data_IF_307028395338
#
_entry.id   IF_307028395338
#
_cell.length_a   1.000
_cell.length_b   1.000
_cell.length_c   1.000
_cell.angle_alpha   90.00
_cell.angle_beta   90.00
_cell.angle_gamma   90.00
#
_symmetry.space_group_name_H-M   'P 1'
#
loop_
_entity.id
_entity.type
_entity.pdbx_description
1 polymer ?
#
# COMPACT_ATOMS: atom_id res chain seq x y z
N UNK A 1 -38.98 2.08 -5.41
CA UNK A 1 -37.86 1.78 -6.23
C UNK A 1 -38.14 0.70 -6.93
N UNK A 2 -38.04 0.46 -8.04
CA UNK A 2 -38.21 -0.47 -8.84
C UNK A 2 -37.26 -1.18 -8.87
N UNK A 3 -37.17 -3.10 -8.65
CA UNK A 3 -36.54 -3.82 -8.40
C UNK A 3 -35.19 -3.71 -9.51
N UNK A 4 -34.55 -3.90 -9.52
CA UNK A 4 -33.02 -3.50 -10.58
C UNK A 4 -33.42 -4.82 -11.33
N UNK A 5 -33.35 -4.60 -12.40
CA UNK A 5 -33.33 -5.67 -13.18
C UNK A 5 -32.23 -6.25 -13.73
N UNK A 6 -31.45 -7.49 -13.43
CA UNK A 6 -29.77 -8.21 -13.63
C UNK A 6 -29.99 -8.32 -14.87
N UNK A 7 -29.22 -8.42 -15.50
CA UNK A 7 -29.03 -8.29 -17.03
C UNK A 7 -29.48 -10.41 -17.46
N UNK A 8 -29.68 -11.28 -18.51
CA UNK A 8 -30.61 -12.04 -18.55
C UNK A 8 -29.15 -13.45 -18.57
N UNK A 9 -28.18 -12.41 -18.88
CA UNK A 9 -26.72 -13.45 -18.48
C UNK A 9 -26.04 -13.77 -17.63
N UNK A 10 -26.77 -13.33 -16.13
CA UNK A 10 -26.37 -13.72 -14.68
C UNK A 10 -26.53 -14.78 -14.06
N UNK A 11 -25.19 -15.86 -13.70
CA UNK A 11 -25.55 -17.07 -12.96
C UNK A 11 -27.04 -16.79 -12.16
N UNK A 12 -27.80 -17.59 -11.66
CA UNK A 12 -29.08 -17.64 -11.24
C UNK A 12 -28.43 -17.65 -10.10
N UNK A 13 -27.61 -18.30 -9.02
CA UNK A 13 -27.13 -18.25 -7.87
C UNK A 13 -26.24 -17.26 -7.58
N UNK A 14 -25.64 -16.36 -8.46
CA UNK A 14 -24.91 -14.73 -8.13
C UNK A 14 -26.32 -13.94 -8.18
N UNK A 15 -27.36 -13.70 -8.97
CA UNK A 15 -28.57 -13.27 -8.81
C UNK A 15 -28.93 -13.18 -7.27
N UNK A 16 -29.11 -14.25 -6.84
CA UNK A 16 -29.84 -14.47 -5.11
C UNK A 16 -28.44 -13.95 -4.20
N UNK A 17 -27.47 -14.31 -4.58
CA UNK A 17 -26.30 -13.34 -3.80
C UNK A 17 -26.72 -11.88 -3.82
N UNK A 18 -26.69 -11.23 -4.79
CA UNK A 18 -27.02 -9.78 -4.77
C UNK A 18 -28.27 -9.11 -4.61
N UNK A 19 -29.48 -10.18 -4.68
CA UNK A 19 -30.73 -9.63 -4.12
C UNK A 19 -30.19 -9.77 -2.66
N UNK A 20 -30.23 -10.67 -1.72
CA UNK A 20 -29.48 -11.16 -0.64
C UNK A 20 -29.09 -9.98 -0.06
N UNK A 21 -27.87 -9.70 -0.64
CA UNK A 21 -27.15 -8.25 -0.24
C UNK A 21 -28.10 -7.05 -0.81
N UNK A 22 -28.74 -6.85 -0.95
CA UNK A 22 -29.75 -5.70 -1.26
C UNK A 22 -31.26 -5.55 -0.61
N UNK A 23 -31.33 -6.63 0.14
CA UNK A 23 -32.38 -6.91 1.47
C UNK A 23 -32.33 -5.30 2.25
N UNK A 24 -33.44 -4.90 2.17
CA UNK A 24 -33.47 -3.78 3.67
C UNK A 24 -33.56 -4.47 4.81
N UNK A 25 -34.34 -5.57 4.95
CA UNK A 25 -33.79 -5.81 6.91
C UNK A 25 -32.48 -6.45 6.74
N UNK A 26 -31.84 -5.55 7.70
CA UNK A 26 -29.95 -5.96 7.81
C UNK A 26 -29.52 -7.59 8.34
N UNK A 27 -31.24 -8.39 9.10
CA UNK A 27 -30.73 -9.33 9.63
C UNK A 27 -30.81 -10.84 8.57
N UNK A 28 -31.38 -10.25 7.08
CA UNK A 28 -31.70 -11.20 6.13
C UNK A 28 -30.14 -11.08 4.92
N UNK A 29 -29.45 -9.68 5.38
CA UNK A 29 -27.91 -9.87 4.74
C UNK A 29 -27.28 -11.10 5.11
N UNK A 30 -26.32 -11.19 4.38
CA UNK A 30 -25.18 -12.24 4.71
C UNK A 30 -24.40 -11.39 6.08
N UNK A 31 -24.17 -12.40 7.24
CA UNK A 31 -23.59 -11.72 8.39
C UNK A 31 -22.29 -10.94 8.30
N UNK A 32 -21.59 -11.51 7.06
CA UNK A 32 -20.75 -10.79 7.03
C UNK A 32 -20.18 -10.66 5.65
N UNK A 33 -18.36 -9.84 5.72
CA UNK A 33 -18.15 -9.89 4.62
C UNK A 33 -17.53 -11.38 4.26
N UNK A 34 -17.13 -12.01 4.72
CA UNK A 34 -16.41 -13.06 5.05
C UNK A 34 -17.13 -14.06 4.01
N UNK A 35 -18.84 -14.59 4.56
CA UNK A 35 -20.02 -15.09 3.60
C UNK A 35 -19.93 -14.61 2.21
N UNK A 36 -19.83 -13.88 1.81
CA UNK A 36 -19.97 -12.99 0.62
C UNK A 36 -18.98 -13.64 -0.04
N UNK A 37 -17.23 -13.48 0.40
CA UNK A 37 -16.35 -13.88 -0.19
C UNK A 37 -16.51 -15.16 -0.72
N UNK A 38 -17.05 -16.29 0.34
CA UNK A 38 -16.96 -17.49 0.37
C UNK A 38 -18.09 -17.83 -0.53
N UNK A 39 -18.88 -17.13 -0.60
CA UNK A 39 -20.02 -17.43 -1.96
C UNK A 39 -19.44 -16.95 -3.17
N UNK A 40 -18.75 -15.82 -3.62
CA UNK A 40 -18.06 -15.94 -4.57
C UNK A 40 -17.00 -16.74 -5.20
N UNK A 41 -16.43 -17.21 -4.24
CA UNK A 41 -15.31 -18.00 -4.57
C UNK A 41 -15.82 -19.85 -4.92
N UNK A 42 -17.01 -19.87 -4.25
CA UNK A 42 -17.58 -21.17 -4.56
C UNK A 42 -18.42 -20.69 -6.22
N UNK A 43 -18.73 -19.99 -6.28
CA UNK A 43 -19.19 -19.45 -7.95
C UNK A 43 -17.99 -19.45 -8.81
N UNK A 44 -17.40 -19.07 -8.34
CA UNK A 44 -16.05 -19.04 -9.28
C UNK A 44 -15.37 -20.60 -9.48
N UNK A 45 -15.03 -21.16 -9.39
CA UNK A 45 -14.88 -22.66 -9.08
C UNK A 45 -16.00 -22.68 -10.03
N UNK A 46 -17.32 -22.94 -9.89
CA UNK A 46 -18.39 -23.67 -10.61
C UNK A 46 -18.38 -22.88 -12.15
N UNK A 47 -18.66 -22.37 -12.55
CA UNK A 47 -18.53 -21.26 -13.43
C UNK A 47 -16.95 -21.68 -14.25
N UNK A 48 -15.64 -22.14 -13.86
CA UNK A 48 -14.75 -22.31 -14.27
C UNK A 48 -14.61 -24.31 -14.42
N UNK A 49 -15.55 -24.78 -14.24
CA UNK A 49 -15.98 -26.13 -14.45
C UNK A 49 -17.20 -26.04 -15.33
N UNK A 50 -17.68 -25.17 -15.49
CA UNK A 50 -18.42 -25.34 -16.67
C UNK A 50 -18.35 -25.25 -18.14
N UNK A 51 -16.95 -24.21 -18.02
CA UNK A 51 -16.64 -23.59 -18.74
C UNK A 51 -15.33 -24.59 -19.54
N UNK A 52 -14.97 -25.66 -18.84
CA UNK A 52 -14.11 -26.94 -18.86
C UNK A 52 -15.01 -28.06 -19.42
N UNK A 53 -16.48 -27.80 -19.13
CA UNK A 53 -16.87 -29.12 -20.26
C UNK A 53 -17.86 -28.52 -21.27
N UNK A 54 -18.07 -27.05 -21.39
CA UNK A 54 -18.18 -26.33 -22.58
C UNK A 54 -17.41 -26.93 -23.42
N UNK A 55 -16.39 -26.88 -23.18
CA UNK A 55 -14.81 -26.23 -24.18
C UNK A 55 -14.40 -28.45 -24.79
N UNK A 56 -15.33 -29.38 -24.30
CA UNK A 56 -15.34 -30.36 -25.20
C UNK A 56 -13.92 -31.32 -24.81
N UNK A 57 -13.25 -30.89 -23.70
CA UNK A 57 -11.69 -31.07 -23.33
C UNK A 57 -11.91 -32.66 -22.48
N UNK A 58 -12.52 -33.79 -23.30
CA UNK A 58 -12.94 -34.91 -22.49
C UNK A 58 -11.72 -35.22 -21.64
N UNK A 59 -11.98 -35.29 -19.81
CA UNK A 59 -10.57 -35.96 -19.27
C UNK A 59 -9.64 -36.96 -19.68
N UNK A 60 -8.52 -36.90 -20.60
CA UNK A 60 -8.03 -37.88 -20.89
C UNK A 60 -7.62 -38.75 -19.63
N UNK A 61 -9.35 -39.90 -19.54
CA UNK A 61 -8.76 -41.03 -18.11
C UNK A 61 -7.54 -41.44 -18.78
N UNK A 62 -6.70 -41.52 -17.85
CA UNK A 62 -5.17 -42.99 -18.16
C UNK A 62 -6.13 -44.06 -18.30
N UNK A 63 -6.25 -44.84 -19.26
CA UNK A 63 -5.95 -46.24 -19.33
C UNK A 63 -4.96 -46.60 -18.64
N UNK A 64 -4.58 -46.73 -17.42
CA UNK A 64 -3.72 -47.62 -16.82
C UNK A 64 -4.41 -49.03 -16.97
N UNK A 65 -3.89 -50.19 -17.79
CA UNK A 65 -4.58 -51.42 -17.79
C UNK A 65 -3.74 -51.95 -16.98
N UNK A 66 -4.15 -52.30 -15.60
CA UNK A 66 -3.61 -53.38 -14.79
C UNK A 66 -4.41 -54.91 -15.54
N UNK A 67 -3.57 -55.54 -15.87
CA UNK A 67 -3.64 -56.87 -15.76
C UNK A 67 -2.88 -58.02 -14.57
N UNK A 68 -3.73 -59.24 -14.49
CA UNK A 68 -3.15 -59.62 -14.05
C UNK A 68 -3.53 -60.09 -11.99
N UNK A 69 -3.90 -60.91 -11.85
CA UNK A 69 -4.29 -62.19 -11.77
C UNK A 69 -5.60 -62.79 -10.78
N UNK A 70 -6.70 -63.44 -10.70
CA UNK A 70 -7.26 -64.24 -10.19
C UNK A 70 -6.81 -65.05 -9.37
N UNK A 71 -7.36 -65.43 -7.92
CA UNK A 71 -7.32 -66.64 -7.29
C UNK A 71 -8.50 -66.52 -6.47
N UNK A 72 -9.13 -68.00 -6.46
CA UNK A 72 -10.63 -67.73 -5.96
C UNK A 72 -10.29 -68.67 -4.67
N UNK A 73 -11.26 -68.40 -4.12
CA UNK A 73 -11.98 -69.23 -2.83
C UNK A 73 -11.22 -69.19 -1.43
N UNK A 74 -12.17 -68.87 -0.68
CA UNK A 74 -13.04 -69.78 0.24
C UNK A 74 -13.79 -68.97 1.50
N UNK A 75 -15.29 -69.15 1.35
CA UNK A 75 -16.07 -68.97 3.19
C UNK A 75 -15.63 -68.25 4.54
N UNK A 76 -16.24 -67.55 4.94
CA UNK A 76 -16.47 -67.52 6.58
C UNK A 76 -17.71 -65.99 6.88
N UNK A 77 -18.42 -66.25 6.98
CA UNK A 77 -19.46 -65.27 7.38
C UNK A 77 -18.71 -64.55 8.87
N UNK A 78 -19.22 -63.66 9.14
CA UNK A 78 -18.90 -62.58 10.38
C UNK A 78 -19.46 -61.74 10.66
N UNK A 79 -21.07 -61.33 11.36
CA UNK A 79 -21.39 -60.02 11.30
C UNK A 79 -20.23 -59.28 12.60
N UNK A 80 -19.55 -58.38 11.91
CA UNK A 80 -19.36 -57.38 12.76
C UNK A 80 -19.73 -55.75 12.73
N UNK A 81 -20.18 -54.95 13.36
CA UNK A 81 -20.45 -53.59 13.36
C UNK A 81 -19.19 -52.66 13.69
N UNK A 82 -18.82 -51.99 12.58
CA UNK A 82 -17.82 -51.49 13.03
C UNK A 82 -18.01 -50.32 14.01
N UNK A 83 -17.57 -50.18 15.21
CA UNK A 83 -17.10 -49.85 16.24
C UNK A 83 -16.11 -48.42 16.05
N UNK A 84 -17.18 -47.13 16.07
CA UNK A 84 -16.10 -45.30 15.99
C UNK A 84 -14.94 -45.66 16.96
N UNK A 85 -13.80 -46.18 16.51
CA UNK A 85 -12.82 -45.54 17.34
C UNK A 85 -12.53 -43.89 16.73
N UNK A 86 -12.03 -43.24 18.05
CA UNK A 86 -11.73 -42.01 17.53
C UNK A 86 -10.27 -42.26 17.26
N UNK A 87 -9.63 -41.81 16.25
CA UNK A 87 -8.26 -41.82 15.80
C UNK A 87 -7.84 -40.51 16.25
N UNK A 88 -7.55 -40.20 17.44
CA UNK A 88 -7.01 -38.89 17.95
C UNK A 88 -5.22 -39.66 16.98
N UNK A 89 -5.47 -38.33 15.82
CA UNK A 89 -4.01 -37.66 15.32
C UNK A 89 -3.55 -37.28 16.28
N UNK A 90 -2.55 -38.28 16.81
CA UNK A 90 -1.40 -37.34 17.67
C UNK A 90 -0.38 -36.44 16.81
N UNK A 91 -0.65 -34.82 17.25
CA UNK A 91 -0.15 -33.84 16.47
C UNK A 91 1.76 -33.83 16.96
N UNK A 92 2.59 -34.17 15.93
CA UNK A 92 3.91 -34.45 16.21
C UNK A 92 4.48 -33.17 16.81
N UNK A 93 5.27 -33.55 18.06
CA UNK A 93 5.99 -32.08 18.62
C UNK A 93 6.37 -31.46 17.64
N UNK A 94 6.59 -30.03 17.59
CA UNK A 94 7.32 -29.33 16.96
C UNK A 94 8.79 -29.85 17.01
N UNK A 95 10.18 -29.81 15.80
CA UNK A 95 11.18 -30.13 16.15
C UNK A 95 11.78 -29.07 16.59
N UNK A 96 12.55 -29.37 17.65
CA UNK A 96 13.30 -28.72 18.51
C UNK A 96 13.96 -27.62 17.91
N UNK A 97 14.13 -26.68 18.31
CA UNK A 97 14.69 -25.27 18.08
C UNK A 97 16.38 -25.74 18.01
N UNK A 98 16.96 -25.96 16.50
CA UNK A 98 18.44 -25.82 17.50
C UNK A 98 19.12 -24.29 17.66
N UNK A 99 19.70 -24.34 18.38
CA UNK A 99 20.39 -23.43 18.97
C UNK A 99 21.16 -22.63 17.83
N UNK A 100 20.83 -20.95 17.64
CA UNK A 100 21.87 -20.54 16.64
C UNK A 100 22.88 -20.11 16.79
N UNK A 101 23.09 -20.09 15.64
CA UNK A 101 24.81 -19.54 15.01
C UNK A 101 25.37 -18.60 15.57
N UNK A 102 26.01 -18.07 16.73
CA UNK A 102 26.52 -16.31 17.05
C UNK A 102 26.05 -15.52 15.67
N UNK A 103 25.58 -14.65 15.44
CA UNK A 103 25.51 -13.52 14.17
C UNK A 103 26.84 -13.01 14.06
N UNK A 104 27.04 -12.92 13.14
CA UNK A 104 28.42 -12.55 12.31
C UNK A 104 28.35 -10.67 12.39
N UNK A 105 27.54 -9.74 13.45
CA UNK A 105 27.50 -9.07 13.01
C UNK A 105 28.77 -7.63 13.66
N UNK A 106 29.31 -8.12 14.72
CA UNK A 106 30.54 -7.74 15.12
C UNK A 106 31.54 -7.22 14.47
N UNK A 107 31.52 -7.73 13.15
CA UNK A 107 32.68 -7.24 11.61
C UNK A 107 32.16 -6.21 11.12
N UNK A 108 31.23 -5.80 11.09
CA UNK A 108 30.92 -4.61 10.22
C UNK A 108 30.61 -3.07 10.96
N UNK A 109 30.57 -3.15 12.01
CA UNK A 109 30.45 -2.30 13.35
C UNK A 109 31.21 -1.37 13.06
N UNK A 110 33.02 -2.56 13.06
CA UNK A 110 34.18 -1.84 13.46
C UNK A 110 34.83 -0.95 12.22
N UNK A 111 34.19 -1.42 10.75
CA UNK A 111 34.91 -0.78 9.52
C UNK A 111 33.84 0.80 9.53
N UNK A 112 32.35 0.91 9.62
CA UNK A 112 32.07 2.23 10.03
C UNK A 112 32.70 3.13 10.71
N UNK A 113 32.99 3.21 11.41
CA UNK A 113 33.37 3.80 12.85
C UNK A 113 35.08 4.25 12.22
N UNK A 114 35.90 3.87 11.82
CA UNK A 114 37.01 4.20 10.81
C UNK A 114 36.66 4.90 9.68
N UNK A 115 35.58 5.08 8.87
CA UNK A 115 35.42 5.39 7.93
C UNK A 115 35.07 7.10 8.93
N UNK A 116 33.92 7.14 9.65
CA UNK A 116 33.57 8.19 9.89
C UNK A 116 34.72 8.81 10.80
N UNK A 117 36.00 8.31 11.55
CA UNK A 117 36.85 8.95 12.03
C UNK A 117 37.58 9.70 10.65
N UNK A 118 37.72 9.06 9.54
CA UNK A 118 39.03 9.48 8.45
C UNK A 118 37.77 10.76 7.91
N UNK A 119 36.53 10.63 7.74
CA UNK A 119 35.85 11.62 7.01
C UNK A 119 36.08 12.86 8.23
N UNK A 120 35.59 12.90 8.85
CA UNK A 120 35.92 14.34 10.26
C UNK A 120 37.35 14.56 10.24
N UNK A 121 38.54 14.08 10.12
CA UNK A 121 39.61 14.10 10.19
C UNK A 121 39.65 14.89 8.38
N UNK A 122 39.14 14.36 7.41
CA UNK A 122 39.59 15.15 6.66
C UNK A 122 38.81 16.65 6.37
N UNK A 123 37.39 16.57 6.89
CA UNK A 123 36.53 17.86 6.93
C UNK A 123 37.27 19.15 7.54
N UNK A 124 37.78 18.49 8.91
CA UNK A 124 38.79 19.74 9.89
C UNK A 124 40.09 19.56 9.47
N UNK A 125 40.80 19.32 8.41
CA UNK A 125 42.05 19.59 7.94
C UNK A 125 41.52 20.71 6.80
N UNK A 126 40.55 20.22 5.71
CA UNK A 126 40.19 20.84 5.24
C UNK A 126 38.87 22.40 5.21
N UNK A 127 38.90 22.76 6.59
CA UNK A 127 38.08 23.73 7.27
C UNK A 127 39.46 24.81 8.14
N UNK A 128 40.74 24.71 8.09
CA UNK A 128 41.70 25.73 8.57
C UNK A 128 41.50 26.89 7.48
N UNK A 129 41.34 27.42 7.42
CA UNK A 129 41.69 29.01 7.08
C UNK A 129 41.06 30.19 7.45
N UNK A 130 39.51 30.12 8.05
CA UNK A 130 38.57 31.58 8.38
C UNK A 130 38.22 31.05 9.59
N UNK A 131 39.38 32.06 10.38
CA UNK A 131 38.73 32.49 12.01
C UNK A 131 39.66 33.55 12.05
N UNK A 132 38.36 34.47 12.10
CA UNK A 132 38.48 35.92 12.43
C UNK A 132 37.42 36.29 13.28
N UNK A 133 36.82 36.91 14.54
CA UNK A 133 36.38 37.73 14.88
C UNK A 133 34.84 37.57 15.65
N UNK A 134 34.54 37.22 16.46
CA UNK A 134 33.95 37.78 17.52
C UNK A 134 33.19 39.20 17.40
N UNK A 135 32.09 39.09 17.46
CA UNK A 135 31.28 40.30 18.36
C UNK A 135 29.81 39.96 19.50
N UNK A 136 30.01 40.38 20.57
CA UNK A 136 29.50 40.07 21.71
C UNK A 136 28.22 41.08 21.27
N UNK A 137 27.02 40.13 22.18
CA UNK A 137 25.93 40.63 23.35
C UNK A 137 25.03 41.75 22.39
N UNK A 138 23.99 41.96 22.26
CA UNK A 138 22.76 42.50 22.60
C UNK A 138 21.39 42.07 23.40
N UNK A 139 20.87 41.75 24.80
CA UNK A 139 19.89 41.34 25.20
C UNK A 139 19.05 43.03 24.50
N UNK A 140 17.73 42.90 24.07
CA UNK A 140 16.92 43.70 24.42
C UNK A 140 15.30 42.89 24.43
N UNK A 141 15.06 43.57 25.84
CA UNK A 141 13.89 43.62 26.45
C UNK A 141 13.04 44.59 25.94
N UNK A 142 11.94 44.37 25.61
CA UNK A 142 10.88 45.60 25.47
C UNK A 142 9.50 45.22 25.52
N UNK A 143 8.78 45.86 27.12
CA UNK A 143 8.01 45.68 27.35
C UNK A 143 6.91 46.30 26.06
N UNK A 144 5.58 46.54 25.89
CA UNK A 144 4.52 47.24 26.24
C UNK A 144 4.07 48.23 24.85
N UNK A 145 3.17 47.65 24.22
CA UNK A 145 1.79 48.61 24.42
C UNK A 145 1.25 49.05 23.05
N UNK A 146 -0.39 48.89 23.04
CA UNK A 146 -1.32 48.89 21.92
C UNK A 146 -1.45 50.83 21.23
N UNK A 147 -1.46 50.65 20.02
CA UNK A 147 -2.68 51.67 19.78
C UNK A 147 -2.50 51.44 17.93
N UNK A 148 -4.04 52.14 17.98
CA UNK A 148 -4.61 51.75 16.29
C UNK A 148 -3.77 52.71 15.58
N UNK A 149 -3.66 52.01 14.11
CA UNK A 149 -4.43 52.64 13.22
C UNK A 149 -4.62 51.68 11.70
N UNK A 150 -5.63 51.31 11.28
CA UNK A 150 -5.82 50.59 9.79
C UNK A 150 -5.37 51.34 8.59
N UNK A 151 -4.88 51.33 7.61
CA UNK A 151 -4.60 51.56 6.22
C UNK A 151 -5.28 50.38 5.64
N UNK A 152 -6.63 50.59 5.67
CA UNK A 152 -7.34 50.20 4.76
C UNK A 152 -6.99 49.49 3.03
N UNK A 153 -5.72 48.65 3.07
CA UNK A 153 -5.16 48.36 1.70
C UNK A 153 -5.71 47.87 0.87
N UNK A 154 -6.28 48.26 -0.36
CA UNK A 154 -6.97 47.98 -1.71
C UNK A 154 -6.06 46.61 -1.90
N UNK A 155 -6.57 45.31 -1.62
CA UNK A 155 -5.82 44.61 -2.51
C UNK A 155 -6.63 43.90 -4.03
N UNK A 156 -5.13 43.91 -4.38
CA UNK A 156 -5.33 43.44 -5.83
C UNK A 156 -6.07 42.52 -6.42
N UNK A 157 -6.87 42.51 -6.48
CA UNK A 157 -7.78 41.02 -7.56
C UNK A 157 -7.57 40.52 -8.48
N UNK A 158 -6.48 40.90 -9.23
CA UNK A 158 -5.92 40.56 -10.48
C UNK A 158 -4.96 39.74 -10.79
N UNK A 159 -4.62 39.27 -10.18
CA UNK A 159 -3.17 38.04 -10.60
C UNK A 159 -3.40 36.44 -10.13
N UNK A 160 -4.75 35.78 -10.04
CA UNK A 160 -5.30 34.78 -10.27
C UNK A 160 -4.89 34.00 -11.15
N UNK A 161 -5.15 34.26 -12.57
CA UNK A 161 -5.62 34.01 -13.45
C UNK A 161 -3.84 33.41 -14.32
N UNK A 162 -2.71 34.01 -13.71
CA UNK A 162 -1.61 33.65 -14.10
C UNK A 162 -0.70 32.39 -13.39
N UNK A 163 -1.23 31.86 -12.86
CA UNK A 163 -0.43 30.91 -11.31
C UNK A 163 -0.82 29.26 -12.36
N UNK A 164 -2.14 28.83 -12.74
CA UNK A 164 -2.87 28.29 -12.86
C UNK A 164 -2.28 27.66 -14.52
N UNK A 165 -1.69 28.77 -15.25
CA UNK A 165 -1.31 28.48 -17.08
C UNK A 165 0.26 27.73 -16.47
N UNK A 166 0.66 27.80 -15.89
CA UNK A 166 2.05 28.20 -15.49
C UNK A 166 2.34 26.40 -14.96
N UNK A 167 1.66 26.28 -14.14
CA UNK A 167 1.45 24.73 -13.28
C UNK A 167 1.14 23.65 -14.44
N UNK A 168 0.19 24.00 -15.57
CA UNK A 168 -0.48 22.89 -16.60
C UNK A 168 0.73 23.18 -17.62
N UNK A 169 1.50 23.78 -17.62
CA UNK A 169 2.82 23.42 -18.48
C UNK A 169 3.82 22.73 -18.36
N UNK A 170 3.95 23.20 -16.33
CA UNK A 170 5.32 22.20 -16.11
C UNK A 170 4.52 21.07 -16.22
N UNK A 171 3.52 20.03 -15.78
CA UNK A 171 3.01 18.99 -16.09
C UNK A 171 2.95 18.13 -17.62
N UNK A 172 2.89 19.30 -18.38
CA UNK A 172 3.12 18.86 -19.97
C UNK A 172 4.53 18.34 -20.18
N UNK A 173 5.38 19.18 -19.88
CA UNK A 173 6.88 18.71 -20.00
C UNK A 173 7.75 17.48 -19.45
N UNK A 174 7.01 16.95 -18.09
CA UNK A 174 7.47 15.66 -17.55
C UNK A 174 7.01 14.58 -18.59
N UNK A 175 7.28 14.81 -19.71
CA UNK A 175 7.23 13.51 -20.64
C UNK A 175 6.31 12.36 -20.55
N UNK A 176 5.82 12.25 -21.56
CA UNK A 176 5.10 10.83 -21.78
C UNK A 176 5.71 9.73 -21.04
N UNK A 177 5.23 9.08 -20.12
CA UNK A 177 5.92 7.78 -19.58
C UNK A 177 6.23 6.94 -20.76
N UNK A 178 7.37 6.05 -20.51
CA UNK A 178 7.39 4.68 -21.38
C UNK A 178 6.19 3.80 -20.81
N UNK A 179 5.40 3.11 -21.10
CA UNK A 179 4.32 2.21 -21.25
C UNK A 179 4.80 1.10 -19.82
N UNK A 180 6.05 0.58 -19.86
CA UNK A 180 6.84 -0.29 -18.86
C UNK A 180 6.35 1.25 -17.42
N UNK A 181 6.79 2.15 -17.48
CA UNK A 181 7.43 2.94 -16.42
C UNK A 181 5.61 3.46 -16.27
N UNK A 182 4.82 3.69 -17.04
CA UNK A 182 3.58 3.59 -16.71
C UNK A 182 2.90 2.04 -16.04
N UNK A 183 2.93 0.83 -16.36
CA UNK A 183 2.49 0.32 -15.74
C UNK A 183 2.75 -0.33 -14.16
N UNK A 184 3.98 -0.01 -14.22
CA UNK A 184 4.57 -0.13 -12.81
C UNK A 184 4.71 0.96 -11.58
N UNK A 185 3.82 2.32 -12.40
CA UNK A 185 3.51 3.35 -11.52
C UNK A 185 2.33 3.04 -11.12
N UNK A 186 1.66 2.41 -11.94
CA UNK A 186 -0.04 2.22 -11.98
C UNK A 186 -0.35 0.78 -11.33
N UNK A 187 0.78 0.14 -10.80
CA UNK A 187 1.13 -0.84 -10.30
C UNK A 187 1.22 -0.71 -8.64
N UNK A 188 2.24 0.36 -8.48
CA UNK A 188 2.49 0.78 -6.84
C UNK A 188 1.62 1.68 -6.69
N UNK A 189 0.52 1.96 -7.42
CA UNK A 189 -0.69 2.96 -7.18
C UNK A 189 -1.89 2.70 -6.57
N UNK A 190 -2.35 1.16 -7.17
CA UNK A 190 -3.53 0.85 -7.24
C UNK A 190 -3.45 -1.14 -6.68
N UNK A 191 -1.89 -1.18 -7.18
CA UNK A 191 -2.25 -2.86 -6.06
C UNK A 191 -2.14 -2.90 -4.71
N UNK A 192 -2.92 -3.83 -4.35
CA UNK A 192 -3.33 -4.06 -3.02
C UNK A 192 -2.34 -5.40 -2.18
N UNK A 193 -1.73 -5.93 -2.74
CA UNK A 193 0.01 -6.47 -2.47
C UNK A 193 1.05 -5.67 -2.49
N UNK A 194 1.49 -5.71 -1.08
CA UNK A 194 2.55 -4.95 -0.39
C UNK A 194 3.77 -5.22 -1.39
N UNK A 195 4.32 -6.52 -1.25
CA UNK A 195 5.41 -6.82 -2.32
C UNK A 195 5.22 -6.34 -3.77
N UNK A 196 4.32 -6.60 -4.30
CA UNK A 196 3.64 -6.41 -5.78
C UNK A 196 4.32 -4.37 -5.61
N UNK A 197 3.75 -3.66 -4.64
CA UNK A 197 3.86 -2.33 -5.26
C UNK A 197 5.58 -2.23 -4.85
N UNK A 198 6.24 -3.06 -3.59
CA UNK A 198 7.79 -2.44 -3.72
C UNK A 198 8.39 -3.08 -5.21
N UNK A 199 8.24 -4.26 -5.55
CA UNK A 199 8.52 -4.81 -6.53
C UNK A 199 8.04 -3.70 -8.07
N UNK A 200 7.37 -2.98 -8.05
CA UNK A 200 7.47 -2.07 -9.11
C UNK A 200 8.10 -1.08 -8.60
N UNK A 201 8.15 -0.56 -7.56
CA UNK A 201 8.94 0.51 -6.89
C UNK A 201 10.33 0.32 -7.06
N UNK A 202 10.62 -0.62 -7.28
CA UNK A 202 12.19 -1.05 -7.43
C UNK A 202 12.64 -0.98 -9.21
N UNK A 203 11.74 -1.50 -9.70
CA UNK A 203 11.91 -1.30 -11.14
C UNK A 203 11.69 -0.01 -11.84
N UNK A 204 10.87 1.14 -10.98
CA UNK A 204 10.77 2.37 -11.52
C UNK A 204 12.49 2.90 -11.28
N UNK A 205 12.47 2.29 -10.10
CA UNK A 205 13.98 3.34 -9.31
C UNK A 205 15.22 2.85 -10.44
N UNK A 206 15.58 1.59 -10.91
CA UNK A 206 16.06 0.90 -11.43
C UNK A 206 15.86 1.08 -12.80
N UNK A 207 15.36 1.64 -13.49
CA UNK A 207 15.08 1.97 -14.81
C UNK A 207 15.60 2.75 -15.83
N UNK A 208 16.54 1.77 -16.90
CA UNK A 208 17.41 3.46 -17.60
C UNK A 208 16.62 3.37 -19.25
N UNK A 209 16.78 4.61 -19.37
CA UNK A 209 17.33 5.86 -18.62
C UNK A 209 16.71 6.67 -18.07
N UNK A 210 17.23 7.12 -16.66
CA UNK A 210 16.88 7.29 -15.31
C UNK A 210 15.70 8.82 -15.76
N UNK A 211 16.16 9.39 -17.22
CA UNK A 211 15.42 10.76 -17.68
C UNK A 211 14.31 10.31 -18.12
N UNK A 212 13.33 8.59 -18.51
CA UNK A 212 12.02 8.40 -18.88
C UNK A 212 11.57 8.26 -18.23
N UNK A 213 11.86 8.27 -16.76
CA UNK A 213 10.84 7.99 -15.84
C UNK A 213 10.89 9.78 -15.01
N UNK A 214 9.49 10.10 -14.81
CA UNK A 214 8.67 11.20 -14.91
C UNK A 214 8.81 11.13 -13.12
N UNK A 215 9.44 12.95 -12.84
CA UNK A 215 9.63 12.88 -10.89
C UNK A 215 8.82 12.53 -10.22
N UNK A 216 7.71 12.55 -10.57
CA UNK A 216 6.67 12.18 -9.53
C UNK A 216 6.32 10.26 -9.56
N UNK A 217 6.89 9.57 -10.51
CA UNK A 217 7.07 8.47 -10.58
C UNK A 217 8.00 7.99 -9.63
N UNK A 218 9.22 8.84 -10.01
CA UNK A 218 10.24 8.02 -8.75
C UNK A 218 10.02 8.49 -7.44
N UNK A 219 9.43 9.59 -7.11
CA UNK A 219 8.83 10.15 -5.82
C UNK A 219 7.92 8.96 -5.11
N UNK A 220 7.24 9.09 -5.98
CA UNK A 220 6.03 7.28 -5.57
C UNK A 220 6.61 6.10 -4.88
N UNK A 221 8.10 6.08 -6.10
CA UNK A 221 8.33 4.62 -5.76
C UNK A 221 9.93 5.03 -4.02
N UNK A 222 9.91 5.99 -4.48
CA UNK A 222 10.92 6.39 -2.73
C UNK A 222 10.19 6.29 -1.94
N UNK A 223 8.56 6.82 -1.90
CA UNK A 223 7.94 7.09 -0.64
C UNK A 223 7.48 5.52 -0.26
N UNK A 224 7.25 4.54 -1.58
CA UNK A 224 7.17 3.40 -1.59
C UNK A 224 8.24 2.08 -0.37
N UNK A 225 9.44 2.47 -1.08
CA UNK A 225 10.84 2.30 -0.38
C UNK A 225 11.37 2.47 0.72
N UNK A 226 10.42 3.62 1.35
CA UNK A 226 11.51 4.24 2.54
C UNK A 226 10.23 3.60 3.47
N UNK A 227 11.52 3.11 4.67
CA UNK A 227 11.26 2.41 5.85
C UNK A 227 11.03 3.63 7.52
N UNK A 228 11.30 4.19 7.26
CA UNK A 228 11.34 5.46 8.15
C UNK A 228 10.03 6.29 8.17
N UNK A 229 9.33 6.69 9.08
CA UNK A 229 8.40 8.00 8.92
C UNK A 229 9.07 9.24 8.36
N UNK A 230 10.43 9.82 9.19
CA UNK A 230 11.23 10.52 9.00
C UNK A 230 11.69 10.78 7.10
N UNK A 231 11.66 9.44 6.83
CA UNK A 231 12.16 9.55 5.02
C UNK A 231 10.68 9.84 4.36
N UNK A 232 9.42 9.13 4.45
CA UNK A 232 8.62 9.13 4.27
C UNK A 232 8.26 10.76 3.75
N UNK A 233 8.22 11.04 5.09
CA UNK A 233 7.81 12.69 5.11
C UNK A 233 8.12 13.64 4.38
N UNK A 234 9.69 13.24 4.05
CA UNK A 234 10.53 14.27 3.17
C UNK A 234 10.20 13.83 1.72
N UNK A 235 9.72 12.85 1.53
CA UNK A 235 9.21 12.11 -0.01
C UNK A 235 8.15 13.14 0.01
N UNK A 236 7.16 12.54 0.62
CA UNK A 236 5.77 13.63 1.18
C UNK A 236 5.77 15.18 0.66
N UNK A 237 7.19 15.91 1.24
CA UNK A 237 6.79 16.84 1.02
C UNK A 237 7.75 17.54 -0.31
N UNK A 238 8.34 16.44 -0.73
CA UNK A 238 8.82 16.76 -2.20
C UNK A 238 7.46 16.19 -3.52
N UNK A 239 6.61 15.55 -2.97
CA UNK A 239 5.68 14.82 -3.70
C UNK A 239 4.61 16.13 -3.87
N UNK A 240 4.04 17.18 -3.02
CA UNK A 240 3.41 18.46 -2.15
C UNK A 240 4.33 19.50 -3.30
N UNK A 241 5.72 19.41 -3.12
CA UNK A 241 6.15 20.62 -3.96
C UNK A 241 5.86 20.57 -5.78
N UNK A 242 6.03 19.16 -5.89
CA UNK A 242 5.26 18.93 -7.49
C UNK A 242 3.90 19.77 -8.20
N UNK A 243 3.15 19.45 -7.14
CA UNK A 243 1.79 19.57 -7.11
C UNK A 243 1.49 18.57 -8.80
N UNK A 244 1.56 17.28 -8.74
CA UNK A 244 1.38 16.51 -9.97
C UNK A 244 0.09 15.70 -8.83
N UNK A 245 -1.03 16.22 -9.70
CA UNK A 245 -2.18 15.31 -9.43
C UNK A 245 -2.09 12.91 -9.76
N UNK A 246 -1.14 13.35 -10.28
CA UNK A 246 -0.95 11.71 -10.41
C UNK A 246 -0.41 11.06 -8.63
N UNK A 247 0.24 11.85 -8.18
CA UNK A 247 0.84 11.28 -6.97
C UNK A 247 -0.54 10.91 -6.05
N UNK A 248 -1.81 11.76 -6.39
CA UNK A 248 -2.67 11.66 -5.29
C UNK A 248 -3.61 10.72 -4.71
N UNK A 249 -3.65 9.60 -5.73
CA UNK A 249 -4.57 8.53 -4.96
C UNK A 249 -3.10 7.43 -4.20
N UNK A 250 -2.22 7.75 -4.66
CA UNK A 250 -0.54 6.85 -3.85
C UNK A 250 -0.81 7.53 -2.50
N UNK A 251 -0.89 8.77 -2.40
CA UNK A 251 -1.07 9.56 -1.12
C UNK A 251 -2.34 9.20 -0.09
N UNK A 252 -3.58 8.85 -1.00
CA UNK A 252 -4.96 8.71 -0.45
C UNK A 252 -4.66 7.24 0.10
N UNK A 253 -3.70 5.88 -0.20
CA UNK A 253 -3.34 4.85 0.20
C UNK A 253 -3.12 5.12 1.46
N UNK A 254 -1.71 5.76 2.00
CA UNK A 254 -1.48 6.09 3.13
C UNK A 254 -2.46 6.89 4.26
N UNK A 255 -3.42 7.53 3.57
CA UNK A 255 -4.44 8.13 4.56
C UNK A 255 -4.91 6.61 5.08
N UNK A 256 -5.80 6.91 6.27
CA UNK A 256 -6.11 5.64 7.89
C UNK A 256 -7.00 5.47 6.91
N UNK A 257 -6.69 3.78 7.14
CA UNK A 257 -8.03 2.53 7.15
C UNK A 257 -7.79 2.30 9.07
N UNK A 258 -8.90 3.19 9.60
CA UNK A 258 -8.93 2.78 10.75
C UNK A 258 -7.53 2.09 11.72
N UNK A 259 -7.88 2.38 13.18
CA UNK A 259 -6.94 1.79 13.96
C UNK A 259 -6.50 0.29 13.70
N UNK A 260 -6.59 -0.20 12.79
CA UNK A 260 -6.06 -2.00 13.16
C UNK A 260 -5.82 -2.19 11.96
N UNK A 261 -5.03 -1.25 10.82
CA UNK A 261 -4.14 -2.02 10.00
C UNK A 261 -2.20 -2.31 10.71
N UNK A 262 -2.18 -1.63 11.87
CA UNK A 262 -0.72 -1.67 12.49
C UNK A 262 -1.01 -2.33 13.84
N UNK A 263 -1.04 -3.41 14.42
CA UNK A 263 -1.20 -3.83 15.55
C UNK A 263 -1.86 -2.93 16.79
N UNK A 264 -2.80 -1.89 16.66
CA UNK A 264 -3.08 -0.94 17.71
C UNK A 264 -3.01 0.35 17.77
N UNK A 265 -1.83 0.38 16.81
CA UNK A 265 -1.08 1.61 16.74
C UNK A 265 -1.10 2.33 15.50
N UNK A 266 -0.89 3.84 15.22
CA UNK A 266 -1.30 4.48 14.04
C UNK A 266 0.15 4.54 13.26
N UNK A 267 0.50 3.68 12.31
CA UNK A 267 1.27 3.30 11.71
C UNK A 267 2.00 4.85 11.21
N UNK A 268 0.93 5.81 10.59
CA UNK A 268 0.95 6.66 9.64
C UNK A 268 0.87 7.93 10.36
N UNK A 269 0.35 8.03 12.19
CA UNK A 269 0.42 9.41 12.43
C UNK A 269 1.12 10.41 12.42
N UNK A 270 2.70 10.05 12.47
CA UNK A 270 3.66 11.22 12.30
C UNK A 270 3.87 11.74 10.43
N UNK A 271 2.94 11.64 9.97
CA UNK A 271 2.78 11.74 8.10
C UNK A 271 1.68 12.29 7.96
N UNK A 272 0.68 12.28 8.79
CA UNK A 272 -0.64 12.67 8.52
C UNK A 272 -1.21 14.06 8.20
N UNK A 273 -0.01 15.02 9.38
CA UNK A 273 -0.39 16.28 9.00
C UNK A 273 0.28 16.85 7.39
N UNK A 274 1.64 16.29 7.24
CA UNK A 274 1.84 16.33 5.98
C UNK A 274 1.41 15.33 4.67
N UNK A 275 0.52 14.46 4.88
CA UNK A 275 -0.41 13.98 3.64
C UNK A 275 -1.19 15.09 3.34
N UNK A 276 -2.08 15.57 4.67
CA UNK A 276 -3.27 16.49 4.30
C UNK A 276 -2.89 17.27 3.83
N UNK A 277 -1.45 18.27 4.17
CA UNK A 277 -0.89 19.30 2.90
C UNK A 277 -1.12 19.11 2.11
N UNK A 278 0.11 18.00 1.27
CA UNK A 278 0.23 17.88 0.44
C UNK A 278 -0.75 17.48 -0.54
N UNK A 279 -2.19 16.58 -0.23
CA UNK A 279 -3.35 16.74 -1.20
C UNK A 279 -3.94 17.81 -1.43
N UNK A 280 -3.96 18.74 -0.18
CA UNK A 280 -4.28 20.26 -0.58
C UNK A 280 -3.39 21.50 -1.60
N UNK A 281 -2.08 21.10 -1.69
CA UNK A 281 -1.13 21.40 -2.66
C UNK A 281 -1.81 20.78 -4.35
N UNK A 282 -2.15 19.55 -4.38
CA UNK A 282 -2.07 19.29 -5.43
C UNK A 282 -3.72 19.25 -5.62
N UNK A 283 -4.16 20.13 -5.29
CA UNK A 283 -5.93 20.63 -5.01
C UNK A 283 -7.32 18.99 -4.64
N UNK A 284 -6.72 18.18 -4.12
CA UNK A 284 -7.16 17.09 -3.42
C UNK A 284 -7.41 17.75 -2.23
N UNK A 285 -8.77 17.47 -1.89
CA UNK A 285 -9.23 17.09 -0.17
C UNK A 285 -9.34 15.87 0.30
N UNK A 286 -8.27 16.00 1.50
CA UNK A 286 -8.18 14.74 2.12
C UNK A 286 -9.30 14.14 2.98
N UNK A 287 -9.49 13.01 2.96
CA UNK A 287 -10.64 12.07 3.72
C UNK A 287 -10.68 12.86 4.94
N UNK A 288 -12.30 12.34 5.29
CA UNK A 288 -12.68 13.05 6.52
C UNK A 288 -11.79 12.29 7.89
N UNK A 289 -11.15 11.00 7.72
CA UNK A 289 -10.43 10.47 9.17
C UNK A 289 -9.40 11.59 9.23
N UNK A 290 -9.10 11.63 7.76
CA UNK A 290 -7.54 12.72 8.04
C UNK A 290 -8.01 14.11 8.66
N UNK A 291 -9.21 14.83 8.31
CA UNK A 291 -9.45 15.97 8.69
C UNK A 291 -9.86 15.71 10.21
N UNK A 292 -10.33 15.05 10.69
CA UNK A 292 -10.74 14.46 12.08
C UNK A 292 -9.37 14.31 12.72
N UNK A 293 -8.84 13.57 12.77
CA UNK A 293 -7.23 13.01 13.28
C UNK A 293 -5.97 14.55 13.27
N UNK A 294 -6.80 14.97 12.26
CA UNK A 294 -5.60 16.17 12.65
C UNK A 294 -6.52 17.40 13.78
N UNK A 295 -7.44 16.73 13.54
CA UNK A 295 -8.33 18.44 14.57
C UNK A 295 -8.98 19.75 13.80
N UNK A 296 -9.13 19.67 12.72
CA UNK A 296 -9.87 20.07 11.73
C UNK A 296 -11.76 19.95 11.86
N UNK A 297 -11.96 18.80 11.92
CA UNK A 297 -13.59 18.79 12.15
C UNK A 297 -13.76 18.99 14.13
N UNK A 298 -13.90 20.56 14.04
CA UNK A 298 -14.47 21.00 15.46
C UNK A 298 -16.19 21.48 15.09
#
# INVERSE_FOLDING_TARGET
LGTPQLRPDVPAELARLIERLLERPLDARPASAEEVRNALTLLASEAKRADSTASGVAPAAALSASGGETRPELIGGGETRPELSPQVSAVAPPPARQPGSPPRVWLVVGASLVLMIVVVLVLALRSGDDAEVAVAGTETKTDAKADADHPEKEAPKVAVKTAETAASATIREQGEMSESVQRWFHTVSTNRSDGQRQKAAKEILEHEPASEVPEVARLVAELQMAEACAEKKDVVDKLAALKDPRGVETLRRYEPRGYHACGRKDCYGCMRAAMAAALRAMGAEPSEQTREAIGELE
#
